data_IF_381367821264
#
_entry.id   IF_381367821264
#
_cell.length_a   1.000
_cell.length_b   1.000
_cell.length_c   1.000
_cell.angle_alpha   90.00
_cell.angle_beta   90.00
_cell.angle_gamma   90.00
#
_symmetry.space_group_name_H-M   'P 1'
#
loop_
_entity.id
_entity.type
_entity.pdbx_description
1 polymer ?
#
# COMPACT_ATOMS: atom_id res chain seq x y z
N UNK A 1 4.33 -5.98 23.78
CA UNK A 1 3.03 -4.82 23.86
C UNK A 1 4.20 -3.69 22.18
N UNK A 2 3.82 -3.49 21.11
CA UNK A 2 3.65 -2.72 20.06
C UNK A 2 3.45 -1.57 20.56
N UNK A 3 4.32 -0.34 21.06
CA UNK A 3 3.83 1.12 21.74
C UNK A 3 3.59 1.85 20.37
N UNK A 4 2.63 2.28 20.01
CA UNK A 4 2.95 3.27 19.17
C UNK A 4 2.70 4.94 19.32
N UNK A 5 4.25 4.74 20.17
CA UNK A 5 4.11 6.29 21.16
C UNK A 5 4.94 7.54 20.33
N UNK A 6 5.66 6.76 18.93
CA UNK A 6 6.01 8.42 18.23
C UNK A 6 7.72 8.52 18.81
N UNK A 7 8.05 6.90 19.24
CA UNK A 7 9.13 6.36 19.29
C UNK A 7 9.82 5.93 18.17
N UNK A 8 9.23 4.99 17.49
CA UNK A 8 9.57 4.08 16.21
C UNK A 8 10.02 4.79 15.13
N UNK A 9 10.73 3.59 14.58
CA UNK A 9 11.57 4.44 13.05
C UNK A 9 11.24 3.34 11.82
N UNK A 10 10.66 3.31 10.78
CA UNK A 10 10.05 4.82 10.53
C UNK A 10 9.01 5.38 11.43
N UNK A 11 8.61 6.46 12.04
CA UNK A 11 7.41 6.98 12.14
C UNK A 11 6.04 6.86 11.44
N UNK A 12 5.41 6.20 11.81
CA UNK A 12 3.93 6.58 10.98
C UNK A 12 3.09 7.84 10.91
N UNK A 13 2.88 8.09 9.43
CA UNK A 13 1.71 9.19 9.30
C UNK A 13 0.27 8.54 9.44
N UNK A 14 -0.41 9.08 10.16
CA UNK A 14 -2.16 8.96 9.87
C UNK A 14 -2.21 7.18 9.47
N UNK A 15 -1.78 6.42 10.75
CA UNK A 15 -2.37 4.87 10.63
C UNK A 15 -3.83 4.80 9.82
N UNK A 16 -4.17 3.97 8.89
CA UNK A 16 -5.72 3.93 8.75
C UNK A 16 -5.96 2.53 9.24
N UNK A 17 -5.89 1.35 7.86
CA UNK A 17 -6.32 0.13 7.37
C UNK A 17 -5.12 -0.84 8.45
N UNK A 18 -5.71 -1.71 8.57
CA UNK A 18 -4.58 -3.06 9.16
C UNK A 18 -5.49 -4.32 8.47
N UNK A 19 -4.32 -5.13 8.80
CA UNK A 19 -4.13 -6.57 8.69
C UNK A 19 -3.42 -7.67 9.70
N UNK A 20 -3.86 -8.48 9.98
CA UNK A 20 -2.63 -9.68 10.79
C UNK A 20 -2.17 -10.67 10.10
N UNK A 21 -1.85 -10.95 9.19
CA UNK A 21 -1.66 -12.13 9.29
C UNK A 21 -0.95 -13.68 9.81
N UNK A 22 -1.17 -14.79 8.97
CA UNK A 22 -1.02 -16.17 10.21
C UNK A 22 0.60 -16.18 10.71
N UNK A 23 1.63 -14.78 9.95
CA UNK A 23 2.78 -15.20 10.45
C UNK A 23 3.40 -14.08 11.33
N UNK A 24 2.16 -13.19 12.16
CA UNK A 24 2.74 -12.61 12.93
C UNK A 24 2.87 -11.55 12.41
N UNK A 25 2.84 -10.75 11.33
CA UNK A 25 2.85 -9.26 10.68
C UNK A 25 1.77 -9.07 11.40
N UNK A 26 1.81 -7.41 11.92
CA UNK A 26 0.41 -6.37 11.24
C UNK A 26 1.00 -5.51 10.15
N UNK A 27 0.16 -5.73 8.74
CA UNK A 27 0.54 -4.84 7.96
C UNK A 27 -0.56 -3.91 8.18
N UNK A 28 0.10 -2.28 8.27
CA UNK A 28 -0.77 -0.97 8.61
C UNK A 28 -0.38 -0.21 7.45
N UNK A 29 -1.77 0.39 6.53
CA UNK A 29 -1.80 1.43 5.64
C UNK A 29 -1.68 2.67 6.60
N UNK A 30 -1.19 3.54 5.32
CA UNK A 30 -0.99 4.96 5.86
C UNK A 30 -1.88 5.70 4.92
N UNK A 31 -2.70 6.94 5.70
CA UNK A 31 -3.44 7.56 4.75
C UNK A 31 -2.64 9.06 5.39
N UNK A 32 -1.69 9.75 4.61
CA UNK A 32 -1.43 11.02 4.79
C UNK A 32 -2.45 11.94 4.93
N UNK A 33 -3.72 11.93 3.81
CA UNK A 33 -4.54 12.55 3.02
C UNK A 33 -3.47 13.90 2.41
N UNK A 34 -3.74 15.28 2.66
CA UNK A 34 -3.02 16.11 1.69
C UNK A 34 -1.78 16.71 2.44
N UNK A 35 -1.06 15.86 3.11
CA UNK A 35 0.61 15.83 3.94
C UNK A 35 1.81 15.47 2.77
N UNK A 36 2.46 16.31 3.05
CA UNK A 36 3.60 15.87 1.53
C UNK A 36 4.25 14.47 1.85
N UNK A 37 4.43 13.70 3.26
CA UNK A 37 4.74 12.12 3.10
C UNK A 37 3.49 11.20 2.02
N UNK A 38 5.11 11.04 1.35
CA UNK A 38 4.21 9.69 0.62
C UNK A 38 3.47 8.58 0.67
N UNK A 39 2.31 8.14 0.50
CA UNK A 39 1.52 7.18 1.24
C UNK A 39 2.55 5.20 1.44
N UNK A 40 2.70 4.68 2.21
CA UNK A 40 3.23 3.70 2.47
C UNK A 40 2.64 2.12 3.14
N UNK A 41 2.51 0.98 2.75
CA UNK A 41 2.02 0.01 3.79
C UNK A 41 3.46 -0.29 4.60
N UNK A 42 3.10 -0.27 5.66
CA UNK A 42 4.47 -0.95 6.90
C UNK A 42 3.77 -2.13 7.71
N UNK A 43 4.82 -2.78 7.58
CA UNK A 43 4.52 -4.50 8.19
C UNK A 43 5.38 -4.33 9.64
N UNK A 44 4.98 -4.66 11.01
CA UNK A 44 5.44 -4.67 11.66
C UNK A 44 5.10 -6.41 12.49
N UNK A 45 6.47 -6.87 12.42
CA UNK A 45 6.57 -7.89 13.32
C UNK A 45 6.35 -8.45 14.78
N UNK A 46 5.20 -8.87 15.28
CA UNK A 46 4.97 -8.89 16.52
C UNK A 46 5.96 -9.52 17.57
N UNK A 47 6.73 -10.93 16.79
CA UNK A 47 7.82 -11.22 17.65
C UNK A 47 8.69 -10.37 17.79
N UNK A 48 9.77 -10.07 16.59
CA UNK A 48 10.90 -9.67 16.30
C UNK A 48 10.45 -8.25 16.69
N UNK A 49 9.46 -7.51 16.80
CA UNK A 49 9.51 -6.32 17.37
C UNK A 49 10.21 -5.58 15.81
N UNK A 50 10.27 -5.85 14.98
CA UNK A 50 10.78 -5.29 13.51
C UNK A 50 9.78 -4.90 13.07
N UNK A 51 9.98 -3.48 12.41
CA UNK A 51 9.61 -2.39 10.80
C UNK A 51 10.13 -2.77 9.79
N UNK A 52 9.09 -2.73 8.78
CA UNK A 52 9.55 -2.61 7.28
C UNK A 52 8.50 -1.90 6.33
N UNK A 53 9.17 -1.23 5.58
CA UNK A 53 8.25 -0.62 4.67
C UNK A 53 8.43 -2.38 3.55
N UNK A 54 7.31 -1.96 3.52
CA UNK A 54 6.69 -3.12 1.74
C UNK A 54 6.11 -2.96 0.94
N UNK A 55 5.31 -1.84 0.88
CA UNK A 55 4.79 -0.96 -0.46
C UNK A 55 5.37 0.54 -0.10
N UNK A 56 5.48 1.19 -0.76
CA UNK A 56 5.24 2.82 -1.15
C UNK A 56 4.94 3.57 -2.71
N UNK A 57 4.07 4.40 -2.52
CA UNK A 57 3.50 4.68 -3.76
C UNK A 57 4.92 5.87 -4.23
N UNK A 58 4.82 6.00 -6.10
CA UNK A 58 6.15 6.27 -6.31
C UNK A 58 6.51 8.25 -5.86
N UNK A 59 7.62 8.17 -5.62
CA UNK A 59 7.66 9.90 -5.58
C UNK A 59 7.35 10.73 -6.48
N UNK A 60 7.87 10.03 -7.76
CA UNK A 60 7.68 10.81 -8.91
C UNK A 60 6.41 11.51 -9.68
N UNK A 61 5.32 10.84 -8.66
CA UNK A 61 3.87 11.02 -9.27
C UNK A 61 2.87 11.56 -8.21
N UNK A 62 3.54 11.35 -6.56
CA UNK A 62 3.28 11.75 -5.46
C UNK A 62 4.16 13.11 -4.58
N UNK A 63 5.12 13.07 -5.09
CA UNK A 63 5.79 14.52 -4.28
C UNK A 63 5.44 15.51 -5.36
N UNK A 64 5.21 16.73 -4.39
CA UNK A 64 4.00 18.07 -5.66
C UNK A 64 5.47 18.32 -5.84
N UNK A 65 5.73 18.74 -7.44
CA UNK A 65 6.73 19.06 -8.76
C UNK A 65 7.30 17.67 -9.21
N UNK A 66 7.02 17.02 -8.78
CA UNK A 66 7.68 15.53 -9.47
C UNK A 66 6.99 15.69 -11.20
N UNK A 67 8.13 15.25 -12.14
CA UNK A 67 8.03 15.26 -13.23
C UNK A 67 6.58 14.49 -13.83
N UNK A 68 5.87 13.52 -13.45
CA UNK A 68 4.94 12.69 -13.57
C UNK A 68 3.53 13.23 -12.51
N UNK A 69 3.60 14.47 -11.60
CA UNK A 69 2.92 14.47 -10.33
C UNK A 69 1.42 14.63 -11.09
N UNK A 70 0.84 13.61 -9.94
CA UNK A 70 -0.43 13.18 -9.92
C UNK A 70 -1.14 14.13 -9.33
N UNK A 71 -1.56 13.82 -7.81
CA UNK A 71 -1.46 14.44 -6.33
C UNK A 71 -0.52 14.14 -5.29
N UNK A 72 -0.65 14.92 -4.05
CA UNK A 72 0.02 14.79 -3.35
C UNK A 72 -0.99 13.86 -2.18
N UNK A 73 -2.38 13.29 -2.67
CA UNK A 73 -3.44 13.08 -1.81
C UNK A 73 -3.44 11.79 -2.63
N UNK A 74 -3.03 10.68 -2.23
CA UNK A 74 -2.99 9.14 -2.45
C UNK A 74 -3.18 8.55 -0.77
N UNK A 75 -3.85 7.33 -1.18
CA UNK A 75 -3.37 6.57 -0.12
C UNK A 75 -3.77 4.99 -0.27
N UNK A 76 -3.24 3.72 0.25
CA UNK A 76 -4.04 2.69 -0.09
C UNK A 76 -4.52 2.01 0.82
N UNK A 77 -6.04 1.30 0.62
CA UNK A 77 -6.87 1.22 1.76
C UNK A 77 -7.04 -0.53 1.59
N UNK A 78 -7.92 -1.02 2.45
CA UNK A 78 -8.75 -2.36 2.55
C UNK A 78 -8.05 -3.16 2.43
N UNK A 79 -6.79 -3.57 2.80
CA UNK A 79 -5.57 -4.55 2.70
C UNK A 79 -6.76 -6.08 3.68
N UNK A 80 -6.22 -7.23 2.91
CA UNK A 80 -6.91 -8.37 3.21
C UNK A 80 -5.48 -9.67 2.71
N UNK A 81 -5.38 -10.35 3.78
CA UNK A 81 -4.41 -11.38 3.46
C UNK A 81 -5.34 -12.55 2.41
N UNK A 82 -4.77 -13.09 1.32
CA UNK A 82 -5.43 -14.10 0.41
C UNK A 82 -4.65 -14.97 0.14
N UNK A 83 -3.91 -15.43 0.96
CA UNK A 83 -3.06 -16.13 0.55
C UNK A 83 -2.81 -17.33 0.58
N UNK A 84 -4.24 -18.03 1.20
CA UNK A 84 -5.10 -19.06 0.66
C UNK A 84 -5.42 -19.62 -0.60
N UNK A 85 -6.50 -18.24 -1.34
CA UNK A 85 -6.43 -18.51 -2.61
C UNK A 85 -5.90 -18.21 -3.81
N UNK A 86 -4.19 -17.34 -3.04
CA UNK A 86 -3.48 -17.40 -4.41
C UNK A 86 -1.89 -18.22 -4.54
N UNK A 87 -2.30 -18.77 -3.82
CA UNK A 87 -0.86 -19.93 -3.11
C UNK A 87 -1.37 -20.77 -4.67
N UNK A 88 0.11 -21.10 -5.23
CA UNK A 88 -0.33 -22.02 -6.31
C UNK A 88 0.71 -23.66 -5.61
N UNK A 89 0.53 -24.06 -4.79
CA UNK A 89 0.62 -25.28 -4.46
C UNK A 89 1.15 -25.53 -2.42
N UNK A 90 1.04 -26.15 -2.19
CA UNK A 90 2.24 -26.92 -0.68
C UNK A 90 2.87 -26.12 -0.66
N UNK A 91 3.99 -26.15 -1.40
CA UNK A 91 5.18 -25.67 -1.52
C UNK A 91 5.45 -23.87 -1.61
N UNK A 92 4.16 -23.69 -2.16
CA UNK A 92 4.32 -22.01 -2.34
C UNK A 92 4.31 -21.45 -0.67
N UNK A 93 5.30 -20.75 -0.02
CA UNK A 93 5.23 -20.35 0.74
C UNK A 93 5.25 -18.74 1.08
N UNK A 94 4.51 -17.79 0.02
CA UNK A 94 4.87 -16.67 -0.28
C UNK A 94 3.37 -16.19 0.57
N UNK A 95 3.26 -14.69 0.58
CA UNK A 95 1.90 -14.13 0.98
C UNK A 95 1.63 -13.24 -0.33
N UNK A 96 0.13 -13.43 0.26
CA UNK A 96 -0.54 -12.67 -0.50
C UNK A 96 -1.19 -11.59 -0.13
N UNK A 97 -1.61 -10.38 -0.25
CA UNK A 97 -2.04 -9.21 0.18
C UNK A 97 -2.54 -8.58 -1.11
N UNK A 98 -3.98 -8.87 -0.85
CA UNK A 98 -5.05 -7.87 -1.94
C UNK A 98 -5.33 -6.64 -0.92
N UNK A 99 -5.34 -5.31 -1.74
CA UNK A 99 -5.49 -3.74 -1.48
C UNK A 99 -5.71 -2.88 -2.15
N UNK A 100 -7.02 -1.96 -2.06
CA UNK A 100 -6.47 -0.86 -3.02
C UNK A 100 -5.60 0.62 -2.94
N UNK A 101 -5.20 1.10 -3.70
CA UNK A 101 -4.84 1.89 -4.00
C UNK A 101 -6.30 3.20 -4.67
N UNK A 102 -5.88 4.11 -3.78
CA UNK A 102 -7.12 5.41 -4.10
C UNK A 102 -5.89 6.57 -4.39
N UNK A 103 -6.42 7.53 -5.37
CA UNK A 103 -5.93 8.60 -6.19
C UNK A 103 -6.95 9.37 -5.85
N UNK A 104 -6.75 10.36 -4.94
CA UNK A 104 -7.67 11.77 -4.72
C UNK A 104 -7.62 12.76 -6.15
N UNK A 105 -7.33 12.36 -7.56
CA UNK A 105 -7.34 12.55 -8.52
C UNK A 105 -8.35 12.58 -9.77
N UNK A 106 -8.50 13.32 -10.52
CA UNK A 106 -9.67 12.87 -11.59
C UNK A 106 -9.08 11.55 -12.08
N UNK A 107 -10.41 10.79 -12.54
CA UNK A 107 -9.31 9.05 -12.71
C UNK A 107 -8.94 9.14 -14.19
N UNK A 108 -9.07 10.39 -15.03
CA UNK A 108 -8.06 10.88 -16.16
C UNK A 108 -6.84 11.13 -15.92
N UNK A 109 -6.21 11.31 -14.68
CA UNK A 109 -4.93 11.84 -14.29
C UNK A 109 -4.49 10.62 -14.14
N UNK A 110 -5.18 9.58 -12.91
CA UNK A 110 -4.74 8.82 -11.93
C UNK A 110 -4.79 7.44 -12.61
N UNK A 111 -5.67 7.24 -13.59
CA UNK A 111 -5.17 6.03 -14.66
C UNK A 111 -4.98 6.06 -16.28
N UNK A 112 -3.75 6.89 -15.88
CA UNK A 112 -2.96 7.10 -17.71
C UNK A 112 -2.50 5.84 -18.50
N UNK A 113 -2.93 3.96 -17.81
CA UNK A 113 -2.48 3.37 -18.93
C UNK A 113 -4.24 2.72 -19.43
N UNK A 114 -5.33 3.79 -18.99
CA UNK A 114 -6.63 3.56 -20.14
C UNK A 114 -6.46 4.38 -21.04
N UNK A 115 -7.01 3.53 -22.21
CA UNK A 115 -7.52 4.26 -23.24
C UNK A 115 -8.77 5.33 -23.09
N UNK A 116 -8.73 6.54 -23.37
CA UNK A 116 -9.73 7.48 -22.89
C UNK A 116 -10.84 7.51 -24.53
N UNK A 117 -9.98 6.51 -25.16
CA UNK A 117 -10.94 6.58 -26.28
C UNK A 117 -12.29 5.39 -26.21
N UNK A 118 -11.71 4.25 -25.33
CA UNK A 118 -12.57 3.20 -25.20
C UNK A 118 -13.09 3.53 -23.83
N UNK A 119 -12.67 3.93 -22.74
CA UNK A 119 -13.19 3.98 -21.49
C UNK A 119 -14.17 5.41 -21.50
N UNK A 120 -15.04 5.22 -22.27
CA UNK A 120 -16.02 6.40 -22.10
C UNK A 120 -16.59 6.49 -20.68
N UNK A 121 -16.48 5.53 -19.94
CA UNK A 121 -16.75 5.75 -18.09
C UNK A 121 -16.09 6.73 -17.89
N UNK A 122 -14.78 7.07 -18.05
CA UNK A 122 -14.28 7.62 -17.28
C UNK A 122 -14.46 9.06 -16.81
N UNK A 123 -15.24 9.92 -17.31
CA UNK A 123 -15.76 10.95 -17.00
C UNK A 123 -17.17 11.05 -15.67
N UNK A 124 -17.07 9.59 -15.67
CA UNK A 124 -18.56 9.68 -14.61
C UNK A 124 -17.75 8.90 -13.48
N UNK A 125 -16.53 8.68 -13.42
CA UNK A 125 -15.65 8.21 -12.14
C UNK A 125 -15.45 9.27 -11.22
N UNK A 126 -15.54 8.95 -9.95
CA UNK A 126 -14.88 10.40 -9.05
C UNK A 126 -13.26 10.46 -8.96
N UNK A 127 -12.85 9.06 -8.84
CA UNK A 127 -11.69 9.22 -8.72
C UNK A 127 -10.89 8.29 -8.72
N UNK A 128 -9.62 8.15 -9.40
CA UNK A 128 -8.91 6.71 -9.88
C UNK A 128 -8.24 5.55 -8.79
N UNK A 129 -7.89 4.66 -9.36
CA UNK A 129 -7.43 3.79 -8.10
C UNK A 129 -7.28 2.81 -8.99
N UNK A 130 -6.94 1.33 -8.14
CA UNK A 130 -6.78 0.23 -8.87
C UNK A 130 -6.51 -0.66 -7.42
N UNK A 131 -6.74 -1.94 -7.94
CA UNK A 131 -6.90 -3.04 -7.00
C UNK A 131 -4.79 -3.59 -7.27
N UNK A 132 -4.63 -4.08 -6.34
CA UNK A 132 -3.45 -4.53 -6.23
C UNK A 132 -3.06 -5.45 -5.82
N UNK A 133 -1.89 -6.99 -6.14
CA UNK A 133 -1.64 -7.37 -5.10
C UNK A 133 -0.40 -7.55 -5.14
N UNK A 134 0.06 -7.28 -3.16
CA UNK A 134 1.58 -7.83 -3.17
C UNK A 134 1.78 -9.25 -2.45
N UNK A 135 2.48 -9.13 -3.13
CA UNK A 135 3.20 -10.84 -2.72
C UNK A 135 4.93 -10.74 -1.69
N UNK A 136 4.81 -11.04 -0.73
CA UNK A 136 6.11 -11.39 -0.36
C UNK A 136 6.37 -12.49 -0.17
N UNK A 137 7.50 -13.24 -0.78
CA UNK A 137 8.20 -14.41 -0.90
C UNK A 137 9.15 -14.96 0.32
N UNK A 138 9.50 -13.96 1.07
CA UNK A 138 10.01 -14.46 2.63
C UNK A 138 10.14 -13.25 3.34
N UNK A 139 9.53 -12.84 4.29
CA UNK A 139 9.94 -12.15 5.90
C UNK A 139 10.39 -12.07 5.76
N UNK A 140 11.39 -12.82 6.29
CA UNK A 140 13.13 -12.89 6.63
C UNK A 140 13.82 -11.68 6.03
N UNK A 141 13.55 -11.63 4.60
CA UNK A 141 14.38 -10.75 3.78
C UNK A 141 13.53 -9.46 4.39
N UNK A 142 12.61 -9.09 4.17
CA UNK A 142 11.78 -7.70 4.62
C UNK A 142 12.45 -7.33 5.59
N UNK A 143 12.83 -7.83 6.87
CA UNK A 143 13.00 -7.64 7.92
C UNK A 143 15.06 -7.34 8.13
N UNK A 144 15.27 -7.65 6.87
CA UNK A 144 17.00 -7.43 7.01
C UNK A 144 17.76 -8.81 7.53
N UNK A 145 17.25 -9.97 7.59
CA UNK A 145 18.03 -10.81 7.91
C UNK A 145 18.21 -11.00 9.97
#
# INVERSE_FOLDING_TARGET
>A
EMLLNGGEEPLLSKPDNIVVDDAGNVLIQEDPGNNALVARIIAYNINSKKVAVVAKFKDEYFVTGGSGFITQDEESSGIVDVSEFLRTGKNDKAKYYLYVAQIHAPAAKSRPDLDTATATWLPQAVEGGQWYVMKIDNWTSIYGG
#
